data_IF_848177169273
#
_entry.id   IF_848177169273
#
_cell.length_a   1.000
_cell.length_b   1.000
_cell.length_c   1.000
_cell.angle_alpha   90.00
_cell.angle_beta   90.00
_cell.angle_gamma   90.00
#
_symmetry.space_group_name_H-M   'P 1'
#
loop_
_entity.id
_entity.type
_entity.pdbx_description
1 polymer ?
#
# COMPACT_ATOMS: atom_id res chain seq x y z
N UNK A 1 -1.37 4.24 7.75
CA UNK A 1 -0.20 3.56 7.28
C UNK A 1 -0.72 2.49 7.30
N UNK A 2 -0.15 1.31 6.38
CA UNK A 2 -0.20 0.00 6.57
C UNK A 2 0.72 -0.80 7.55
N UNK A 3 1.82 0.24 7.89
CA UNK A 3 2.94 -0.55 8.93
C UNK A 3 2.32 -0.92 10.74
N UNK A 4 1.34 -0.24 10.48
CA UNK A 4 0.91 -0.58 11.75
C UNK A 4 -0.54 -2.05 11.92
N UNK A 5 -0.62 -2.41 10.61
CA UNK A 5 -1.79 -2.91 10.47
C UNK A 5 -1.48 -4.73 10.53
N UNK A 6 -1.72 -5.76 11.14
CA UNK A 6 -1.46 -7.05 11.12
C UNK A 6 -2.06 -8.01 10.00
N UNK A 7 -1.36 -8.54 9.25
CA UNK A 7 -2.36 -8.64 7.72
C UNK A 7 -2.86 -9.82 7.92
N UNK A 8 -4.19 -10.21 7.39
CA UNK A 8 -5.15 -11.02 7.55
C UNK A 8 -5.46 -11.95 5.96
N UNK A 9 -4.61 -11.62 4.87
CA UNK A 9 -4.61 -12.05 3.24
C UNK A 9 -3.45 -11.78 2.62
N UNK A 10 -3.33 -12.62 1.51
CA UNK A 10 -2.35 -12.51 1.10
C UNK A 10 -1.20 -13.22 0.99
N UNK A 11 0.18 -13.31 1.12
CA UNK A 11 1.28 -13.86 1.88
C UNK A 11 1.88 -13.09 2.91
N UNK A 12 1.81 -12.26 3.05
CA UNK A 12 2.04 -11.33 4.70
C UNK A 12 1.46 -11.91 5.65
N UNK A 13 0.63 -12.45 5.57
CA UNK A 13 -0.52 -13.56 6.76
C UNK A 13 -0.33 -14.40 7.22
N UNK A 14 0.75 -15.42 6.62
CA UNK A 14 1.72 -15.94 6.90
C UNK A 14 2.26 -15.93 8.37
N UNK A 15 3.15 -14.69 8.23
CA UNK A 15 3.49 -14.13 9.36
C UNK A 15 3.01 -13.28 10.80
N UNK A 16 1.66 -12.96 10.77
CA UNK A 16 0.71 -13.08 11.72
C UNK A 16 1.46 -11.40 12.57
N UNK A 17 1.63 -11.82 13.79
CA UNK A 17 1.87 -10.46 14.10
C UNK A 17 3.37 -9.71 13.95
N UNK A 18 4.55 -10.74 12.93
CA UNK A 18 5.16 -10.33 12.43
C UNK A 18 5.45 -9.97 11.52
N UNK A 19 4.27 -9.24 10.89
CA UNK A 19 3.57 -8.41 9.99
C UNK A 19 3.37 -7.01 10.66
N UNK A 20 3.25 -7.11 11.50
CA UNK A 20 3.06 -5.51 12.11
C UNK A 20 5.08 -4.95 12.11
N UNK A 21 4.75 -3.88 11.26
CA UNK A 21 5.98 -2.85 11.50
C UNK A 21 6.39 -2.47 9.66
N UNK A 22 5.48 -3.69 8.75
CA UNK A 22 5.90 -3.53 7.29
C UNK A 22 4.50 -3.12 6.62
N UNK A 23 5.72 -1.92 5.75
CA UNK A 23 4.53 -1.31 4.42
C UNK A 23 3.74 -2.40 3.71
N UNK A 24 3.07 -2.69 3.76
CA UNK A 24 2.03 -3.85 2.44
C UNK A 24 2.94 -3.05 0.89
N UNK A 25 3.49 -3.90 -0.17
CA UNK A 25 3.61 -3.85 -1.05
C UNK A 25 2.77 -3.00 -2.26
N UNK A 26 1.47 -3.86 -1.86
CA UNK A 26 0.48 -3.53 -2.55
C UNK A 26 -0.51 -2.22 -2.27
N UNK A 27 -0.28 -1.57 -1.24
CA UNK A 27 -0.81 -0.35 -0.74
C UNK A 27 0.43 0.89 -1.45
N UNK A 28 1.29 0.53 -1.24
CA UNK A 28 3.10 1.22 -1.68
C UNK A 28 2.67 1.52 -3.37
N UNK A 29 2.08 0.24 -4.00
CA UNK A 29 2.07 0.50 -5.55
C UNK A 29 0.86 0.90 -5.94
N UNK A 30 0.00 1.17 -5.05
CA UNK A 30 -1.50 1.46 -5.24
C UNK A 30 -1.31 2.98 -5.23
N UNK A 31 -0.57 3.43 -4.26
CA UNK A 31 -0.37 4.91 -3.79
C UNK A 31 0.05 5.45 -5.00
N UNK A 32 1.39 4.70 -5.45
CA UNK A 32 1.80 5.90 -7.26
C UNK A 32 1.80 5.46 -8.38
N UNK A 33 0.63 4.46 -8.21
CA UNK A 33 -1.03 4.88 -9.45
C UNK A 33 -1.60 6.07 -9.22
N UNK A 34 -1.70 5.93 -8.03
CA UNK A 34 -3.04 7.23 -7.70
C UNK A 34 -2.13 9.02 -8.04
N UNK A 35 -1.31 8.55 -7.15
CA UNK A 35 -0.26 10.19 -7.55
C UNK A 35 0.22 10.27 -8.93
N UNK A 36 0.73 9.40 -9.59
CA UNK A 36 0.52 9.53 -10.99
C UNK A 36 -0.81 10.03 -11.57
N UNK A 37 -1.33 9.13 -11.30
CA UNK A 37 -3.07 9.55 -11.85
C UNK A 37 -3.35 10.86 -11.38
N UNK A 38 -3.33 11.76 -10.11
CA UNK A 38 -3.95 12.76 -9.98
C UNK A 38 -2.70 13.80 -10.27
N UNK A 39 -1.14 13.38 -10.64
CA UNK A 39 -1.11 14.30 -11.20
C UNK A 39 -1.31 14.97 -13.21
N UNK A 40 -1.64 13.67 -13.60
CA UNK A 40 -2.40 13.28 -14.92
C UNK A 40 -3.62 14.42 -15.34
N UNK A 41 -4.45 14.67 -13.63
CA UNK A 41 -5.80 14.86 -13.91
C UNK A 41 -5.67 16.84 -13.68
N UNK A 42 -4.36 16.97 -12.51
CA UNK A 42 -4.20 18.34 -12.38
C UNK A 42 -3.42 19.02 -13.54
N UNK A 43 -2.55 18.10 -14.18
CA UNK A 43 -2.38 19.01 -15.03
C UNK A 43 -2.76 18.80 -16.79
N UNK A 44 -3.69 18.10 -16.84
CA UNK A 44 -4.93 18.25 -17.97
C UNK A 44 -5.78 19.05 -18.16
N UNK A 45 -5.32 20.75 -18.24
CA UNK A 45 -6.34 21.72 -19.02
C UNK A 45 -6.87 20.84 -20.06
#
# INVERSE_FOLDING_TARGET
NTKEIMATKGRASYFKEKSIGHIDPGAASSFYIFEALAEVIKGGN
#
